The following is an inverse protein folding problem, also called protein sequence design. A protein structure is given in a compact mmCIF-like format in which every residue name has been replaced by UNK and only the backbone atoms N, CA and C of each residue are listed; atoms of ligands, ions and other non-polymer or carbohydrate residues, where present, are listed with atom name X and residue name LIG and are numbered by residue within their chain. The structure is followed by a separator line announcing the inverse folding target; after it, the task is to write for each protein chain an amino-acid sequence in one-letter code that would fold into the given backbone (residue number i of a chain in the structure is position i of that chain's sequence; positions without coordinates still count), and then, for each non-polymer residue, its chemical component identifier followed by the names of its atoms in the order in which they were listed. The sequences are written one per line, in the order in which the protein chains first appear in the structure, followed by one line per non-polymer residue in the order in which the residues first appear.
data_IF_916543204344
#
_entry.id   IF_916543204344
#
_cell.length_a   1.000
_cell.length_b   1.000
_cell.length_c   1.000
_cell.angle_alpha   90.00
_cell.angle_beta   90.00
_cell.angle_gamma   90.00
#
_symmetry.space_group_name_H-M   'P 1'
#
loop_
_entity.id
_entity.type
_entity.pdbx_description
1 polymer ?
#
# COMPACT_ATOMS: atom_id res chain seq x y z
N UNK A 1 11.95 -4.07 -26.38
CA UNK A 1 11.31 -3.55 -27.31
C UNK A 1 12.69 -2.99 -28.47
N UNK A 2 12.16 -3.24 -29.38
CA UNK A 2 12.98 -3.55 -30.59
C UNK A 2 13.09 -1.95 -31.12
N UNK A 3 13.88 -0.91 -30.87
CA UNK A 3 14.19 0.02 -31.96
C UNK A 3 14.19 -0.01 -33.27
N UNK A 4 12.89 0.46 -34.32
CA UNK A 4 12.91 0.56 -35.20
C UNK A 4 13.60 2.34 -35.93
N UNK A 5 14.47 2.36 -36.67
CA UNK A 5 14.83 3.53 -37.17
C UNK A 5 14.87 3.03 -38.46
N UNK A 6 13.56 3.89 -38.60
CA UNK A 6 13.51 4.45 -40.24
C UNK A 6 14.56 5.31 -40.40
N UNK A 7 15.44 5.51 -41.80
CA UNK A 7 16.26 6.33 -42.03
C UNK A 7 15.66 5.67 -43.49
N UNK A 8 14.96 6.79 -44.13
CA UNK A 8 14.57 7.32 -45.62
C UNK A 8 14.79 8.18 -45.86
N UNK A 9 16.19 8.80 -46.02
CA UNK A 9 16.81 9.78 -46.77
C UNK A 9 17.24 8.94 -48.40
N UNK A 10 15.87 9.10 -49.45
CA UNK A 10 16.79 9.03 -50.72
C UNK A 10 16.53 10.23 -51.63
N UNK A 11 17.46 10.64 -51.83
CA UNK A 11 17.73 12.19 -52.97
C UNK A 11 17.59 11.75 -54.46
N UNK A 12 16.85 11.98 -55.12
CA UNK A 12 16.59 11.72 -56.28
C UNK A 12 16.88 12.31 -57.17
N UNK A 13 18.27 11.71 -58.12
CA UNK A 13 18.81 11.08 -58.51
C UNK A 13 18.19 11.99 -60.23
N UNK A 14 18.57 13.32 -59.76
CA UNK A 14 18.26 14.49 -61.50
C UNK A 14 19.67 13.85 -62.32
N UNK A 15 18.49 12.85 -63.36
CA UNK A 15 19.47 12.84 -64.42
C UNK A 15 19.97 13.81 -65.90
N UNK A 16 20.90 14.69 -65.79
CA UNK A 16 21.00 16.04 -66.56
C UNK A 16 21.55 15.22 -67.79
N UNK A 17 20.32 14.56 -68.76
CA UNK A 17 20.88 14.55 -69.98
C UNK A 17 22.15 15.51 -70.97
N UNK A 18 23.44 15.07 -70.86
CA UNK A 18 24.37 15.94 -71.97
C UNK A 18 23.93 15.86 -73.40
N UNK A 19 23.12 16.71 -74.28
CA UNK A 19 23.18 17.06 -75.67
C UNK A 19 24.73 16.96 -76.38
N UNK A 20 25.05 16.20 -76.93
CA UNK A 20 26.96 16.37 -77.38
C UNK A 20 26.07 16.48 -78.58
N UNK A 21 26.32 18.39 -78.93
CA UNK A 21 25.93 18.86 -80.22
C UNK A 21 26.90 18.10 -81.21
N UNK A 22 27.02 17.50 -82.46
CA UNK A 22 27.54 17.12 -83.60
C UNK A 22 27.62 18.32 -84.83
N UNK A 23 29.17 19.18 -84.87
CA UNK A 23 29.77 19.92 -85.56
C UNK A 23 29.52 19.28 -86.92
N UNK A 24 28.89 19.01 -88.10
CA UNK A 24 28.57 19.26 -88.64
C UNK A 24 29.04 20.35 -89.89
N UNK A 25 30.16 20.53 -90.36
CA UNK A 25 30.85 21.58 -91.63
C UNK A 25 30.08 21.14 -92.56
N UNK A 26 29.13 21.60 -93.75
CA UNK A 26 28.90 21.35 -94.78
C UNK A 26 28.29 22.91 -95.40
N UNK A 27 29.56 23.67 -96.23
CA UNK A 27 28.84 24.83 -96.71
C UNK A 27 28.26 24.37 -98.27
N UNK A 28 26.74 24.99 -98.54
CA UNK A 28 26.92 25.52 -100.04
C UNK A 28 27.32 26.56 -100.61
N UNK A 29 27.05 26.99 -101.78
CA UNK A 29 28.21 27.68 -102.70
C UNK A 29 27.50 29.08 -102.99
N UNK A 30 28.13 30.12 -103.09
CA UNK A 30 27.62 31.69 -103.17
C UNK A 30 26.86 32.23 -104.26
N UNK A 31 25.96 32.18 -104.74
CA UNK A 31 24.84 32.29 -105.71
C UNK A 31 24.08 33.60 -105.46
N UNK A 32 24.58 34.65 -105.92
CA UNK A 32 24.01 35.82 -106.34
C UNK A 32 22.95 36.74 -105.14
N UNK A 33 23.66 37.57 -104.71
CA UNK A 33 23.51 38.85 -104.27
C UNK A 33 21.92 39.51 -104.99
N UNK A 34 21.16 39.76 -104.69
CA UNK A 34 20.20 40.94 -105.07
C UNK A 34 18.87 40.97 -104.93
N UNK A 35 18.07 40.68 -104.02
CA UNK A 35 16.98 40.72 -103.86
C UNK A 35 16.67 40.14 -101.65
N UNK A 36 17.87 40.26 -101.21
CA UNK A 36 17.46 39.62 -99.67
C UNK A 36 17.69 40.80 -98.28
N UNK A 37 17.66 41.98 -98.98
CA UNK A 37 18.00 42.86 -97.78
C UNK A 37 16.89 43.32 -97.08
N UNK A 38 15.45 43.44 -98.16
CA UNK A 38 14.49 43.28 -97.76
C UNK A 38 13.62 42.26 -96.27
N UNK A 39 14.01 41.35 -97.28
CA UNK A 39 13.88 40.26 -96.17
C UNK A 39 14.76 39.93 -95.02
N UNK A 40 16.00 40.38 -94.58
CA UNK A 40 16.67 40.69 -93.71
C UNK A 40 16.18 41.48 -92.43
N UNK A 41 15.96 42.94 -93.05
CA UNK A 41 15.21 43.64 -92.15
C UNK A 41 13.69 43.17 -91.54
N UNK A 42 13.13 42.70 -92.11
CA UNK A 42 11.30 41.64 -91.95
C UNK A 42 11.84 41.01 -90.97
N UNK A 43 13.06 39.90 -91.09
CA UNK A 43 13.58 38.74 -90.45
C UNK A 43 14.20 39.46 -89.09
N UNK A 44 14.61 40.36 -89.10
CA UNK A 44 15.26 40.89 -87.59
C UNK A 44 14.24 41.55 -87.18
N UNK A 45 13.39 42.41 -87.88
CA UNK A 45 12.13 42.90 -87.34
C UNK A 45 11.17 41.73 -86.34
N UNK A 46 10.81 40.63 -87.19
CA UNK A 46 10.50 39.34 -86.13
C UNK A 46 10.87 38.44 -85.50
N UNK A 47 12.44 38.74 -85.46
CA UNK A 47 13.05 38.28 -84.35
C UNK A 47 12.92 39.44 -83.22
N UNK A 48 13.16 40.81 -83.38
CA UNK A 48 13.17 41.43 -82.17
C UNK A 48 12.00 41.77 -81.63
N UNK A 49 10.64 41.24 -82.13
CA UNK A 49 9.12 41.02 -81.90
C UNK A 49 9.03 39.68 -80.87
N UNK A 50 9.83 38.77 -81.44
CA UNK A 50 9.87 37.19 -80.80
C UNK A 50 10.38 37.45 -79.44
N UNK A 51 11.27 38.20 -79.06
CA UNK A 51 12.32 38.60 -78.30
C UNK A 51 11.66 39.48 -77.15
N UNK A 52 10.97 40.26 -77.93
CA UNK A 52 10.26 41.32 -76.67
C UNK A 52 8.71 40.36 -76.29
N UNK A 53 8.47 39.65 -77.18
CA UNK A 53 7.42 38.69 -76.91
C UNK A 53 8.17 37.74 -75.75
N UNK A 54 9.07 37.06 -75.65
CA UNK A 54 9.77 36.37 -74.55
C UNK A 54 10.12 36.86 -73.93
N UNK A 55 10.65 38.29 -73.28
CA UNK A 55 11.14 39.36 -72.32
C UNK A 55 9.35 39.62 -71.38
N UNK A 56 8.01 39.44 -72.41
CA UNK A 56 7.21 39.77 -71.89
C UNK A 56 6.56 38.91 -71.11
N UNK A 57 6.13 37.64 -71.28
CA UNK A 57 6.68 36.43 -71.26
C UNK A 57 6.83 35.81 -69.84
N UNK A 58 8.35 36.03 -69.92
CA UNK A 58 9.11 35.55 -68.86
C UNK A 58 9.20 37.11 -67.93
N UNK A 59 8.81 38.02 -68.19
CA UNK A 59 8.42 38.99 -66.76
C UNK A 59 7.05 38.89 -65.88
N UNK A 60 6.07 38.03 -67.31
CA UNK A 60 4.93 37.88 -66.50
C UNK A 60 4.90 36.69 -65.65
N UNK A 61 5.81 35.71 -66.28
CA UNK A 61 6.25 34.46 -65.54
C UNK A 61 6.86 34.81 -63.94
N UNK A 62 7.77 36.07 -64.08
CA UNK A 62 8.16 35.88 -62.83
C UNK A 62 7.57 36.51 -61.55
N UNK A 63 6.55 37.92 -62.54
CA UNK A 63 5.20 38.47 -61.52
C UNK A 63 4.36 37.68 -61.17
N UNK A 64 3.55 36.74 -62.09
CA UNK A 64 3.29 35.29 -61.24
C UNK A 64 3.95 34.64 -60.24
N UNK A 65 5.08 34.08 -60.46
CA UNK A 65 5.90 33.06 -59.59
C UNK A 65 5.90 34.00 -58.23
N UNK A 66 6.24 35.11 -58.08
CA UNK A 66 6.45 36.25 -57.54
C UNK A 66 5.03 36.18 -56.44
N UNK A 67 3.86 36.22 -57.00
CA UNK A 67 2.74 36.58 -56.57
C UNK A 67 2.03 35.51 -55.93
N UNK A 68 2.68 34.05 -56.33
CA UNK A 68 1.87 32.45 -56.40
C UNK A 68 2.74 32.56 -54.59
N UNK A 69 4.16 32.78 -54.68
CA UNK A 69 5.16 32.56 -53.63
C UNK A 69 4.50 33.67 -52.26
N UNK A 70 4.05 34.62 -52.44
CA UNK A 70 3.65 35.67 -51.70
C UNK A 70 2.15 35.09 -51.03
N UNK A 71 1.62 34.50 -52.06
CA UNK A 71 -0.01 34.22 -51.67
C UNK A 71 -0.05 33.06 -50.76
N UNK A 72 0.81 32.14 -51.57
CA UNK A 72 0.58 30.68 -51.02
C UNK A 72 1.85 29.94 -49.93
N UNK A 73 3.17 30.82 -50.11
CA UNK A 73 3.76 30.48 -48.91
C UNK A 73 3.73 30.48 -47.63
N UNK A 74 2.85 31.59 -47.46
CA UNK A 74 2.46 31.89 -46.06
C UNK A 74 1.55 30.64 -45.16
N UNK A 75 0.46 30.69 -46.18
CA UNK A 75 -0.39 29.38 -45.72
C UNK A 75 0.09 28.42 -45.36
N UNK A 76 0.44 27.89 -46.55
CA UNK A 76 1.46 26.60 -46.18
C UNK A 76 2.29 26.46 -45.23
N UNK A 77 3.16 27.47 -44.25
CA UNK A 77 4.13 27.64 -43.25
C UNK A 77 3.15 27.87 -42.53
N UNK A 78 1.81 28.64 -42.20
CA UNK A 78 1.01 28.46 -41.16
C UNK A 78 0.45 26.88 -40.95
N UNK A 79 -0.10 26.35 -42.29
CA UNK A 79 -0.74 25.00 -42.53
C UNK A 79 0.19 24.25 -41.77
N UNK A 80 1.42 24.17 -42.11
CA UNK A 80 2.46 23.46 -41.47
C UNK A 80 2.73 23.52 -39.97
N UNK A 81 2.58 24.69 -39.55
CA UNK A 81 2.59 25.17 -37.53
C UNK A 81 1.95 24.75 -37.27
N UNK A 82 0.39 24.51 -37.73
CA UNK A 82 -0.73 23.72 -37.13
C UNK A 82 -0.45 22.54 -36.94
N UNK A 83 -0.19 22.03 -38.03
CA UNK A 83 -0.09 20.38 -37.92
C UNK A 83 1.10 19.45 -37.46
N UNK A 84 2.23 20.81 -36.96
CA UNK A 84 3.25 20.20 -35.89
C UNK A 84 2.86 20.30 -34.77
N UNK A 85 1.82 21.93 -34.12
CA UNK A 85 1.12 21.80 -33.18
C UNK A 85 0.40 20.77 -32.63
N UNK A 86 -0.82 20.28 -33.69
CA UNK A 86 -1.78 18.93 -33.75
C UNK A 86 -0.58 17.58 -33.40
N UNK A 87 -0.09 17.98 -33.91
CA UNK A 87 1.10 15.98 -33.63
C UNK A 87 1.44 16.39 -32.26
N UNK A 88 2.46 17.29 -32.05
CA UNK A 88 2.44 17.58 -30.72
C UNK A 88 1.76 17.19 -29.56
N UNK A 89 0.68 18.17 -29.60
CA UNK A 89 -0.81 17.59 -28.96
C UNK A 89 -0.79 16.34 -28.42
N UNK A 90 -1.11 15.70 -29.82
CA UNK A 90 -1.57 14.22 -30.27
C UNK A 90 -0.73 13.15 -29.50
N UNK A 91 0.65 13.34 -29.46
CA UNK A 91 2.11 13.30 -28.71
C UNK A 91 1.95 13.37 -27.04
N UNK A 92 1.79 14.46 -26.60
CA UNK A 92 1.68 14.46 -25.70
C UNK A 92 0.16 14.02 -25.19
N UNK A 93 -0.94 13.74 -25.79
CA UNK A 93 -2.09 12.89 -25.30
C UNK A 93 -1.75 11.25 -25.08
N UNK A 94 -0.40 10.98 -25.94
CA UNK A 94 -0.18 9.53 -26.06
C UNK A 94 0.05 9.32 -24.92
N UNK A 95 1.23 10.28 -24.57
CA UNK A 95 2.37 10.13 -23.63
C UNK A 95 1.42 9.89 -22.08
N UNK A 96 0.27 10.93 -22.10
CA UNK A 96 -0.47 10.28 -20.59
C UNK A 96 -1.36 9.58 -20.66
N UNK A 97 -2.15 9.56 -21.85
CA UNK A 97 -2.29 8.20 -21.66
C UNK A 97 -1.61 7.07 -21.61
N UNK A 98 -0.47 6.53 -22.11
CA UNK A 98 0.52 5.21 -21.54
C UNK A 98 0.71 5.55 -19.96
N UNK A 99 0.82 7.03 -19.27
CA UNK A 99 0.81 6.88 -18.12
C UNK A 99 -0.15 6.52 -17.35
N UNK A 100 -1.60 7.12 -17.64
CA UNK A 100 -2.55 6.52 -16.78
C UNK A 100 -2.67 4.70 -17.07
N UNK A 101 -2.79 4.55 -18.42
CA UNK A 101 -1.93 2.64 -18.40
C UNK A 101 -1.23 2.22 -17.24
N UNK A 102 -0.38 2.37 -17.66
CA UNK A 102 0.79 2.23 -16.57
C UNK A 102 0.23 2.20 -15.10
N UNK A 103 -0.19 3.25 -14.36
CA UNK A 103 -0.90 3.49 -13.47
C UNK A 103 -1.95 2.78 -13.02
N UNK A 104 -2.55 2.62 -14.23
CA UNK A 104 -4.10 1.36 -13.92
C UNK A 104 -3.52 -0.09 -13.72
N UNK A 105 -2.70 -0.73 -14.67
CA UNK A 105 -1.93 -1.66 -14.76
C UNK A 105 -1.03 -2.12 -13.05
N UNK A 106 -0.09 -1.10 -12.35
CA UNK A 106 0.39 -0.84 -11.33
C UNK A 106 -1.05 -1.35 -10.19
N UNK A 107 -1.76 -0.72 -10.34
CA UNK A 107 -3.25 -0.51 -9.32
C UNK A 107 -3.89 -2.03 -9.01
N UNK A 108 -3.79 -2.35 -10.38
CA UNK A 108 -4.63 -3.74 -10.72
C UNK A 108 -3.94 -4.91 -10.37
N UNK A 109 -2.65 -4.87 -10.60
CA UNK A 109 -1.56 -5.86 -9.97
C UNK A 109 -1.69 -6.06 -8.41
N UNK A 110 -1.43 -4.90 -7.87
CA UNK A 110 -1.47 -4.39 -6.65
C UNK A 110 -2.77 -5.04 -5.92
N UNK A 111 -4.24 -4.42 -6.00
CA UNK A 111 -5.47 -5.39 -5.77
C UNK A 111 -5.50 -6.54 -5.89
N UNK A 112 -4.85 -7.43 -7.42
CA UNK A 112 -4.69 -8.82 -6.84
C UNK A 112 -3.54 -9.39 -6.05
N UNK A 113 -2.80 -8.74 -5.82
CA UNK A 113 -1.96 -9.37 -4.52
C UNK A 113 -2.15 -9.28 -3.33
N UNK A 114 -3.76 -8.36 -2.36
CA UNK A 114 -4.12 -7.77 -1.49
C UNK A 114 -4.97 -8.81 -1.93
N UNK A 115 -5.63 -9.13 -2.68
CA UNK A 115 -6.88 -10.15 -3.19
C UNK A 115 -6.45 -11.39 -2.67
N UNK A 116 -5.31 -11.81 -2.87
CA UNK A 116 -4.63 -12.84 -2.84
C UNK A 116 -3.96 -13.10 -1.27
N UNK A 117 -3.51 -12.19 -0.66
CA UNK A 117 -3.32 -12.04 0.65
C UNK A 117 -4.64 -12.26 1.71
N UNK A 118 -5.93 -11.60 1.26
CA UNK A 118 -7.07 -11.72 1.87
C UNK A 118 -7.80 -13.12 1.76
N UNK A 119 -7.82 -13.98 0.59
CA UNK A 119 -7.59 -15.08 0.13
C UNK A 119 -7.27 -16.24 0.98
N UNK A 120 -5.75 -15.81 1.54
CA UNK A 120 -4.57 -17.22 2.32
C UNK A 120 -5.44 -17.17 3.66
N UNK A 121 -5.28 -15.54 4.23
CA UNK A 121 -5.75 -15.46 5.27
C UNK A 121 -7.08 -16.04 5.49
N UNK A 122 -8.36 -15.99 4.79
CA UNK A 122 -9.60 -17.04 4.97
C UNK A 122 -9.33 -18.27 4.95
N UNK A 123 -8.58 -18.60 4.25
CA UNK A 123 -8.22 -19.90 3.77
C UNK A 123 -7.48 -20.94 5.01
N UNK A 124 -6.39 -20.00 6.08
CA UNK A 124 -6.16 -20.23 7.56
C UNK A 124 -7.43 -20.25 8.40
N UNK A 125 -7.98 -19.31 8.14
CA UNK A 125 -9.14 -18.91 9.09
C UNK A 125 -9.83 -20.58 8.72
N UNK A 126 -10.56 -20.91 7.85
CA UNK A 126 -11.71 -22.13 7.55
C UNK A 126 -11.34 -23.21 8.25
N UNK A 127 -9.81 -23.04 8.00
CA UNK A 127 -9.27 -24.46 8.25
C UNK A 127 -9.45 -24.74 10.05
N UNK A 128 -8.49 -23.38 10.43
CA UNK A 128 -8.57 -23.51 12.36
C UNK A 128 -10.42 -23.56 12.66
N UNK A 129 -11.03 -23.15 12.03
CA UNK A 129 -12.78 -23.41 12.44
C UNK A 129 -12.91 -24.82 12.40
N UNK A 130 -12.40 -25.48 11.06
CA UNK A 130 -13.22 -26.96 11.11
C UNK A 130 -12.17 -28.00 12.00
N UNK A 131 -11.16 -27.56 11.89
CA UNK A 131 -10.56 -28.10 13.76
C UNK A 131 -10.65 -28.15 14.75
N UNK A 132 -11.10 -26.76 14.82
CA UNK A 132 -12.08 -26.47 16.48
C UNK A 132 -12.99 -27.31 16.55
N UNK A 133 -13.74 -27.12 15.46
CA UNK A 133 -15.21 -28.08 15.23
C UNK A 133 -14.91 -29.40 15.49
N UNK A 134 -13.82 -30.32 14.85
CA UNK A 134 -13.51 -31.56 15.25
C UNK A 134 -12.55 -31.89 15.96
N UNK A 135 -11.91 -30.91 17.07
CA UNK A 135 -11.60 -31.06 18.47
C UNK A 135 -12.85 -31.04 19.37
N UNK A 136 -14.48 -29.95 18.98
CA UNK A 136 -14.87 -29.97 19.93
C UNK A 136 -16.27 -31.36 19.61
N UNK A 137 -16.87 -31.60 18.68
CA UNK A 137 -16.83 -33.24 18.12
C UNK A 137 -15.79 -34.23 19.19
N UNK A 138 -15.06 -34.51 18.79
CA UNK A 138 -14.06 -35.15 19.87
C UNK A 138 -14.39 -35.30 21.38
N UNK A 139 -14.35 -34.07 21.70
CA UNK A 139 -14.62 -33.75 22.96
C UNK A 139 -16.05 -34.11 23.67
N UNK A 140 -16.92 -34.08 22.75
CA UNK A 140 -18.17 -34.04 23.19
C UNK A 140 -18.65 -36.28 23.14
N UNK A 141 -17.49 -36.75 21.99
CA UNK A 141 -17.93 -38.24 21.97
C UNK A 141 -16.95 -38.84 23.28
N UNK A 142 -16.01 -38.39 23.25
CA UNK A 142 -15.91 -38.75 24.98
C UNK A 142 -16.27 -38.21 26.29
N UNK A 143 -17.12 -36.91 26.45
CA UNK A 143 -17.90 -36.62 27.28
C UNK A 143 -19.20 -37.88 27.36
N UNK A 144 -20.19 -38.01 26.24
CA UNK A 144 -20.96 -38.96 25.84
C UNK A 144 -20.10 -40.43 26.59
N UNK A 145 -18.95 -40.57 26.16
CA UNK A 145 -18.76 -42.54 26.73
C UNK A 145 -18.34 -42.40 28.03
N UNK A 146 -17.53 -41.32 28.49
CA UNK A 146 -17.48 -41.12 30.20
C UNK A 146 -19.12 -40.85 30.91
N UNK A 147 -19.58 -40.21 30.45
CA UNK A 147 -21.48 -40.29 31.15
C UNK A 147 -21.93 -41.67 30.29
N UNK A 148 -21.82 -42.41 29.93
CA UNK A 148 -22.26 -43.90 29.22
C UNK A 148 -21.28 -44.58 30.72
N UNK A 149 -20.46 -44.98 31.22
CA UNK A 149 -19.59 -45.70 31.61
C UNK A 149 -19.53 -45.09 32.97
N UNK A 150 -19.91 -43.89 33.28
CA UNK A 150 -20.62 -43.45 34.75
C UNK A 150 -22.22 -44.39 35.19
N UNK A 151 -22.58 -44.15 34.07
CA UNK A 151 -24.22 -44.59 34.07
C UNK A 151 -24.25 -45.85 34.50
N UNK A 152 -23.09 -46.95 33.69
CA UNK A 152 -22.75 -48.27 33.55
C UNK A 152 -22.29 -48.39 34.54
N UNK A 153 -21.76 -48.27 35.85
CA UNK A 153 -21.11 -48.62 36.83
C UNK A 153 -22.52 -47.71 38.16
N UNK A 154 -22.95 -48.81 38.78
CA UNK A 154 -24.13 -48.78 39.77
C UNK A 154 -23.56 -47.69 41.33
N UNK A 155 -22.00 -48.38 40.95
CA UNK A 155 -21.35 -47.82 42.43
C UNK A 155 -20.97 -46.38 42.01
N UNK A 156 -20.88 -45.65 41.32
CA UNK A 156 -20.71 -44.54 40.78
C UNK A 156 -21.55 -43.79 41.15
N UNK A 157 -22.87 -43.87 41.18
CA UNK A 157 -24.25 -43.62 42.12
C UNK A 157 -23.95 -43.29 43.41
N UNK A 158 -23.66 -44.05 43.86
CA UNK A 158 -23.69 -44.19 45.73
C UNK A 158 -23.28 -42.97 46.08
N UNK A 159 -24.34 -41.96 47.02
CA UNK A 159 -24.54 -41.31 47.20
C UNK A 159 -23.34 -40.93 48.54
N UNK A 160 -22.64 -41.99 49.52
CA UNK A 160 -21.68 -42.24 50.08
C UNK A 160 -20.54 -41.68 49.45
N UNK A 161 -20.29 -42.60 48.54
CA UNK A 161 -19.06 -42.02 47.84
C UNK A 161 -18.58 -40.79 47.35
N UNK A 162 -19.89 -40.05 46.80
CA UNK A 162 -19.44 -38.57 46.12
C UNK A 162 -19.66 -37.20 47.24
N UNK A 163 -20.34 -38.05 48.65
CA UNK A 163 -19.80 -37.01 50.22
C UNK A 163 -18.61 -37.52 50.35
N UNK A 164 -17.70 -37.92 50.38
CA UNK A 164 -16.47 -38.51 50.61
C UNK A 164 -15.48 -37.77 49.55
N UNK A 165 -15.41 -37.74 48.68
CA UNK A 165 -15.01 -37.13 47.09
C UNK A 165 -14.97 -35.56 47.26
N UNK A 166 -16.42 -34.87 47.39
CA UNK A 166 -16.80 -33.31 47.73
C UNK A 166 -15.69 -33.16 48.84
N UNK A 167 -16.00 -33.94 50.21
CA UNK A 167 -15.16 -33.13 51.22
C UNK A 167 -13.53 -33.41 50.86
N UNK A 168 -13.26 -34.47 49.97
CA UNK A 168 -11.80 -34.45 49.75
C UNK A 168 -11.62 -33.15 48.92
N UNK A 169 -12.24 -33.00 47.61
CA UNK A 169 -12.07 -31.91 46.96
C UNK A 169 -11.84 -31.01 47.53
N UNK A 170 -12.85 -30.26 48.57
CA UNK A 170 -13.29 -29.10 49.31
C UNK A 170 -11.74 -29.19 50.63
N UNK A 171 -11.16 -29.86 50.79
CA UNK A 171 -9.81 -29.88 51.51
C UNK A 171 -8.46 -29.38 50.83
N UNK A 172 -9.40 -30.57 49.05
CA UNK A 172 -7.42 -29.65 48.34
C UNK A 172 -7.78 -28.66 47.89
N UNK A 173 -9.27 -28.22 48.05
CA UNK A 173 -9.38 -26.77 46.92
C UNK A 173 -9.23 -25.52 48.40
N UNK A 174 -9.07 -25.73 49.43
CA UNK A 174 -8.96 -24.98 51.14
C UNK A 174 -7.29 -24.92 50.73
N UNK A 175 -6.23 -26.07 50.48
CA UNK A 175 -5.15 -26.30 50.53
C UNK A 175 -4.07 -25.08 49.30
N UNK A 176 -5.06 -25.63 48.42
CA UNK A 176 -4.22 -24.70 47.17
C UNK A 176 -4.75 -23.38 47.07
N UNK A 177 -6.01 -22.81 47.59
CA UNK A 177 -6.20 -21.24 47.88
C UNK A 177 -5.32 -21.00 48.98
N UNK A 178 -5.04 -21.46 50.49
CA UNK A 178 -3.70 -21.07 51.71
C UNK A 178 -2.57 -21.00 50.70
N UNK A 179 -2.36 -21.80 49.75
CA UNK A 179 -1.12 -21.84 48.60
C UNK A 179 -1.31 -20.36 47.97
N UNK A 180 -2.15 -20.27 47.08
CA UNK A 180 -2.18 -19.49 46.53
C UNK A 180 -2.22 -17.91 46.75
N UNK A 181 -2.44 -17.61 48.12
CA UNK A 181 -2.42 -16.49 48.84
C UNK A 181 -1.55 -16.22 49.58
N UNK A 182 -1.05 -17.16 49.83
CA UNK A 182 1.08 -17.27 50.64
C UNK A 182 1.86 -16.95 48.98
N UNK A 183 1.70 -17.25 48.11
CA UNK A 183 2.71 -17.16 47.00
C UNK A 183 2.26 -15.47 46.59
N UNK A 184 1.01 -15.40 46.54
CA UNK A 184 0.49 -13.69 46.43
C UNK A 184 1.27 -12.55 47.88
N UNK A 185 1.40 -13.33 48.78
CA UNK A 185 2.11 -12.53 49.72
C UNK A 185 3.40 -12.31 49.47
N UNK A 186 4.26 -13.68 49.11
CA UNK A 186 5.51 -13.72 49.04
C UNK A 186 5.67 -13.19 47.89
N UNK A 187 5.06 -12.95 46.52
CA UNK A 187 5.29 -11.78 45.34
C UNK A 187 5.39 -10.30 45.56
N UNK A 188 4.19 -9.90 46.81
CA UNK A 188 4.29 -8.76 47.01
C UNK A 188 5.29 -8.11 48.21
N UNK A 189 5.78 -9.17 48.78
CA UNK A 189 7.34 -8.79 49.50
C UNK A 189 8.18 -8.68 48.16
N UNK A 190 8.63 -9.45 47.55
CA UNK A 190 9.43 -9.53 46.33
C UNK A 190 9.19 -8.18 45.44
N UNK A 191 7.96 -7.97 45.17
CA UNK A 191 7.96 -6.45 44.49
C UNK A 191 7.40 -5.18 45.80
N UNK A 192 7.93 -5.44 46.52
CA UNK A 192 8.44 -4.25 47.73
C UNK A 192 10.09 -4.04 47.45
N UNK A 193 10.45 -5.27 48.10
CA UNK A 193 12.72 -5.39 47.89
C UNK A 193 12.98 -4.73 46.48
N UNK A 194 12.01 -5.53 45.32
CA UNK A 194 12.33 -4.35 43.69
C UNK A 194 12.47 -2.90 44.06
N UNK A 195 11.63 -2.68 44.49
CA UNK A 195 11.04 -1.40 44.82
C UNK A 195 12.30 -0.45 45.79
N UNK A 196 12.58 -1.29 47.05
CA UNK A 196 13.41 -1.07 47.30
C UNK A 196 15.21 -0.74 46.79
N UNK A 197 14.99 -1.52 46.01
CA UNK A 197 16.59 -2.08 45.19
C UNK A 197 16.66 -0.97 44.25
N UNK A 198 15.97 -0.70 43.62
CA UNK A 198 15.72 0.15 42.33
C UNK A 198 15.66 1.73 42.76
N UNK A 199 15.32 1.70 43.92
CA UNK A 199 15.61 3.44 44.72
C UNK A 199 16.90 3.67 45.38
N UNK A 200 17.47 2.63 45.85
CA UNK A 200 18.84 2.14 46.49
C UNK A 200 19.51 2.31 45.27
N UNK A 201 19.66 1.82 43.92
CA UNK A 201 20.33 1.67 42.70
C UNK A 201 20.21 3.28 42.11
N UNK A 202 19.10 4.03 42.14
CA UNK A 202 18.75 5.48 41.70
C UNK A 202 19.27 6.47 42.25
N UNK A 203 19.66 6.21 43.77
CA UNK A 203 20.40 7.39 44.59
C UNK A 203 22.21 7.04 44.29
N UNK A 204 22.28 5.32 44.03
CA UNK A 204 23.97 4.92 44.32
C UNK A 204 23.69 5.64 42.82
N UNK A 205 23.28 5.83 41.59
CA UNK A 205 23.59 5.94 39.98
C UNK A 205 23.74 8.05 40.19
N UNK A 206 22.90 8.45 40.70
CA UNK A 206 22.94 10.08 40.78
C UNK A 206 24.10 10.12 41.64
N UNK A 207 24.48 9.83 42.60
CA UNK A 207 25.28 9.68 43.59
C UNK A 207 26.90 9.85 42.55
N UNK A 208 26.58 8.43 41.67
CA UNK A 208 27.93 8.10 40.91
C UNK A 208 28.36 9.07 39.99
N UNK A 209 26.75 9.98 39.45
CA UNK A 209 26.85 10.89 38.30
C UNK A 209 26.97 12.31 38.94
N UNK A 210 27.01 12.84 40.25
CA UNK A 210 27.66 13.58 40.98
C UNK A 210 29.01 13.91 41.04
N UNK A 211 29.95 12.62 41.51
CA UNK A 211 30.77 12.28 41.49
C UNK A 211 32.03 12.60 40.11
N UNK A 212 31.37 12.30 38.69
CA UNK A 212 31.51 12.22 37.82
C UNK A 212 31.34 13.80 37.59
N UNK A 213 31.11 14.39 37.49
CA UNK A 213 30.87 15.82 37.40
C UNK A 213 31.77 16.51 38.00
N UNK A 214 31.54 16.29 39.28
CA UNK A 214 33.07 16.83 40.47
C UNK A 214 34.53 16.73 40.09
N UNK A 215 34.82 15.51 39.49
CA UNK A 215 35.68 15.02 39.01
C UNK A 215 36.42 15.74 37.92
N UNK A 216 35.13 15.79 36.56
CA UNK A 216 35.88 16.14 35.42
C UNK A 216 35.76 18.24 36.00
N UNK A 217 35.17 18.35 36.67
CA UNK A 217 35.31 19.67 37.38
C UNK A 217 36.47 20.57 37.86
N UNK A 218 37.14 19.59 38.40
CA UNK A 218 38.07 19.39 39.66
C UNK A 218 37.81 20.02 40.82
N UNK A 219 36.64 19.77 41.20
CA UNK A 219 36.21 19.78 42.31
C UNK A 219 36.40 18.47 43.57
N UNK A 220 36.62 19.27 45.16
CA UNK A 220 36.47 18.20 46.05
C UNK A 220 35.31 17.35 46.23
N UNK A 221 35.82 16.08 45.58
CA UNK A 221 34.36 15.06 46.01
C UNK A 221 33.35 15.46 46.71
N UNK A 222 31.97 15.07 46.45
CA UNK A 222 30.76 15.71 46.97
C UNK A 222 30.33 14.27 47.86
N UNK A 223 30.70 15.40 49.47
CA UNK A 223 30.45 14.12 50.83
C UNK A 223 29.30 13.64 50.96
N UNK A 224 29.04 11.94 50.66
CA UNK A 224 27.71 11.13 51.11
C UNK A 224 27.41 11.61 52.52
N UNK A 225 26.17 12.85 52.63
CA UNK A 225 25.25 12.96 53.84
C UNK A 225 25.26 11.69 54.74
N UNK A 226 25.82 11.35 55.55
CA UNK A 226 25.85 10.05 56.08
C UNK A 226 24.63 9.98 57.15
N UNK A 227 23.65 10.21 56.91
CA UNK A 227 22.14 10.71 57.47
C UNK A 227 20.69 10.02 56.57
N UNK A 228 20.91 9.18 56.12
CA UNK A 228 19.48 8.57 55.63
C UNK A 228 19.46 6.97 55.34
N UNK A 229 20.54 6.34 55.97
CA UNK A 229 21.21 4.72 55.46
C UNK A 229 21.06 4.31 56.94
N UNK A 230 21.23 4.87 57.57
CA UNK A 230 21.24 4.46 58.69
C UNK A 230 20.48 4.03 60.40
N UNK A 231 19.05 3.80 59.15
CA UNK A 231 17.80 3.09 60.62
C UNK A 231 16.91 2.44 59.61
N UNK A 232 18.03 1.20 59.04
CA UNK A 232 17.30 0.29 58.99
C UNK A 232 18.05 -1.16 60.41
N UNK A 233 17.45 -1.14 61.18
CA UNK A 233 17.50 -2.80 62.20
C UNK A 233 17.28 -3.57 60.81
N UNK A 234 18.24 -4.53 61.34
CA UNK A 234 18.24 -5.74 60.34
C UNK A 234 17.40 -6.36 60.89
N UNK A 235 16.40 -6.56 59.46
CA UNK A 235 15.67 -7.62 59.55
C UNK A 235 16.49 -9.37 59.99
N UNK A 236 16.40 -9.66 61.09
CA UNK A 236 16.26 -11.02 61.39
C UNK A 236 16.42 -12.00 60.54
N UNK A 237 17.36 -12.67 59.65
CA UNK A 237 17.32 -13.94 58.68
C UNK A 237 16.49 -14.94 59.15
N UNK A 238 15.16 -14.59 58.45
CA UNK A 238 14.28 -15.17 58.05
C UNK A 238 14.84 -17.22 58.11
N UNK A 239 13.99 -17.87 59.14
CA UNK A 239 14.75 -19.17 59.50
C UNK A 239 14.79 -20.54 58.24
N UNK A 240 14.16 -19.94 57.03
CA UNK A 240 14.74 -20.55 55.88
C UNK A 240 15.53 -20.33 55.13
N UNK A 241 16.44 -19.51 55.06
CA UNK A 241 17.73 -19.18 54.85
C UNK A 241 18.90 -20.15 55.45
N UNK A 242 18.70 -20.28 56.59
CA UNK A 242 19.75 -21.56 57.10
C UNK A 242 19.70 -22.15 57.27
N UNK A 243 18.94 -22.93 56.15
CA UNK A 243 18.84 -24.63 56.04
C UNK A 243 19.36 -24.81 54.34
N UNK A 244 19.48 -23.57 53.37
CA UNK A 244 19.75 -24.18 52.17
C UNK A 244 21.55 -24.37 52.08
N UNK A 245 21.15 -25.58 51.61
CA UNK A 245 22.79 -26.31 51.17
C UNK A 245 23.12 -25.43 50.18
N UNK A 246 24.29 -25.17 50.01
CA UNK A 246 24.84 -24.01 49.22
C UNK A 246 24.60 -25.59 47.75
N UNK A 247 23.71 -25.43 46.64
CA UNK A 247 24.24 -26.12 45.51
C UNK A 247 25.71 -25.84 45.65
N UNK A 248 26.30 -26.48 45.08
CA UNK A 248 28.27 -26.56 44.51
C UNK A 248 28.13 -26.41 42.82
N UNK A 249 27.53 -25.12 42.44
CA UNK A 249 26.57 -24.75 41.04
C UNK A 249 27.05 -23.95 40.62
N UNK A 250 28.67 -23.90 40.35
CA UNK A 250 29.55 -22.26 39.66
C UNK A 250 28.61 -21.26 39.09
N UNK A 251 28.39 -20.57 39.90
CA UNK A 251 27.35 -19.28 39.46
C UNK A 251 27.21 -18.52 38.61
N UNK A 252 26.55 -19.64 37.14
CA UNK A 252 26.00 -18.06 35.98
C UNK A 252 25.48 -17.11 36.59
N UNK A 253 25.70 -16.18 37.16
CA UNK A 253 25.19 -15.18 37.16
C UNK A 253 24.35 -14.68 35.98
N UNK A 254 23.29 -14.32 36.15
CA UNK A 254 22.12 -13.92 35.28
C UNK A 254 23.07 -13.11 34.60
N UNK A 255 23.00 -12.96 33.19
CA UNK A 255 24.02 -12.21 32.70
C UNK A 255 22.72 -10.80 32.70
N UNK A 256 23.22 -9.59 32.82
CA UNK A 256 22.91 -8.40 32.92
C UNK A 256 21.69 -8.03 31.41
N UNK A 257 21.09 -8.30 31.63
CA UNK A 257 19.37 -7.94 30.37
C UNK A 257 20.38 -6.44 29.89
N UNK A 258 21.01 -6.39 28.60
CA UNK A 258 21.12 -5.35 28.06
C UNK A 258 20.34 -4.68 28.07
N UNK A 259 20.59 -3.00 27.93
CA UNK A 259 19.58 -2.21 28.40
C UNK A 259 18.64 -1.98 27.19
N UNK A 260 19.17 -2.37 25.94
CA UNK A 260 18.48 -2.29 24.29
C UNK A 260 17.73 -3.45 24.09
N UNK A 261 17.54 -4.88 24.87
CA UNK A 261 16.42 -5.70 25.05
C UNK A 261 15.10 -5.10 26.01
N UNK A 262 14.97 -4.32 26.53
CA UNK A 262 14.35 -3.63 27.10
C UNK A 262 13.63 -2.44 26.75
N UNK A 263 14.43 -1.43 26.23
CA UNK A 263 14.06 -0.82 25.33
C UNK A 263 13.10 -1.40 24.06
N UNK A 264 13.96 -2.39 23.64
CA UNK A 264 13.01 -3.12 22.22
C UNK A 264 12.25 -3.46 22.83
N UNK A 265 11.96 -4.33 23.96
CA UNK A 265 10.12 -5.12 24.51
C UNK A 265 9.53 -3.67 24.89
N UNK A 266 9.67 -2.25 25.14
CA UNK A 266 9.03 -1.00 25.41
C UNK A 266 8.44 -1.11 24.29
N UNK A 267 9.39 -0.75 23.17
CA UNK A 267 8.88 -0.55 21.84
C UNK A 267 8.14 -1.11 20.98
N UNK A 268 7.57 -2.18 21.27
CA UNK A 268 6.98 -3.65 20.62
C UNK A 268 5.75 -3.76 21.49
N UNK A 269 5.61 -3.34 23.00
CA UNK A 269 4.35 -3.37 23.71
C UNK A 269 4.04 -2.19 23.69
N UNK A 270 4.75 -0.90 22.73
CA UNK A 270 3.66 0.43 22.80
C UNK A 270 3.36 0.63 21.71
N UNK A 271 3.71 -0.42 20.17
CA UNK A 271 3.36 -0.70 19.11
C UNK A 271 2.32 -1.61 19.16
N UNK A 272 2.32 -2.60 19.79
CA UNK A 272 1.03 -3.65 20.24
C UNK A 272 -0.26 -2.57 20.82
N UNK A 273 -0.05 -1.59 21.73
CA UNK A 273 -0.70 -0.98 22.29
C UNK A 273 -1.94 -0.64 20.99
N UNK A 274 -0.90 0.55 20.43
CA UNK A 274 -1.09 1.15 19.19
C UNK A 274 -1.91 0.45 18.39
N UNK A 275 -1.72 -0.60 18.34
CA UNK A 275 -2.43 -1.28 17.44
C UNK A 275 -3.64 -2.20 17.84
N UNK A 276 -3.74 -2.34 19.19
CA UNK A 276 -5.29 -3.05 19.81
C UNK A 276 -6.22 -1.60 20.01
N UNK A 277 -5.72 -0.14 19.71
CA UNK A 277 -6.15 0.82 20.38
C UNK A 277 -7.27 1.29 18.48
N UNK A 278 -6.23 0.78 17.44
CA UNK A 278 -6.90 0.87 16.22
C UNK A 278 -7.65 -0.23 15.89
N UNK A 279 -7.47 -1.12 16.29
CA UNK A 279 -8.47 -2.23 16.24
C UNK A 279 -9.72 -2.27 16.86
N UNK A 280 -9.61 -1.64 18.16
CA UNK A 280 -11.32 -0.82 18.36
C UNK A 280 -11.76 0.39 18.31
N UNK A 281 -10.73 1.32 17.48
CA UNK A 281 -11.95 1.95 16.47
C UNK A 281 -12.52 1.62 15.01
N UNK A 282 -11.73 0.46 14.37
CA UNK A 282 -12.15 -0.14 13.40
C UNK A 282 -13.34 -0.92 13.84
N UNK A 283 -13.59 -1.56 14.75
CA UNK A 283 -14.63 -2.49 15.62
C UNK A 283 -15.84 -1.84 15.58
N UNK A 284 -15.39 -0.31 16.28
CA UNK A 284 -16.69 0.58 16.59
C UNK A 284 -17.12 1.13 15.73
N UNK A 285 -16.45 1.03 14.11
CA UNK A 285 -17.20 1.93 12.86
C UNK A 285 -17.48 0.61 12.28
N UNK A 286 -17.49 -0.58 12.37
CA UNK A 286 -17.84 -1.90 11.70
C UNK A 286 -19.50 -2.09 12.59
N UNK A 287 -19.36 -1.53 13.74
CA UNK A 287 -20.41 -1.61 14.77
C UNK A 287 -21.67 -0.62 14.14
N UNK A 288 -20.96 0.68 14.01
CA UNK A 288 -22.06 1.43 13.66
C UNK A 288 -22.50 1.41 11.93
N UNK A 289 -22.11 0.73 11.27
CA UNK A 289 -22.21 0.29 10.28
C UNK A 289 -23.53 -0.55 10.45
N UNK A 290 -23.23 -1.60 11.08
CA UNK A 290 -23.77 -2.79 11.13
C UNK A 290 -25.61 -2.06 11.89
N UNK A 291 -25.33 -1.06 13.07
CA UNK A 291 -26.31 -0.33 13.45
C UNK A 291 -27.10 0.46 12.24
N UNK A 292 -26.99 1.05 11.28
CA UNK A 292 -27.48 1.71 10.52
C UNK A 292 -28.07 0.81 9.46
N UNK A 293 -27.47 -0.13 8.93
CA UNK A 293 -28.16 -1.48 8.14
C UNK A 293 -29.74 -1.82 8.66
N UNK A 294 -29.02 -2.03 10.29
CA UNK A 294 -30.43 -2.80 11.21
C UNK A 294 -31.14 -1.76 10.94
N UNK A 295 -31.34 -0.33 11.51
CA UNK A 295 -32.16 0.64 11.08
C UNK A 295 -32.79 0.93 10.21
N UNK A 296 -32.60 0.69 9.22
CA UNK A 296 -32.89 0.85 7.77
C UNK A 296 -33.58 -0.52 7.73
N UNK A 297 -33.23 -1.39 7.68
CA UNK A 297 -33.89 -2.64 7.50
C UNK A 297 -35.43 -2.57 8.44
N UNK A 298 -35.36 -2.23 9.51
CA UNK A 298 -36.40 -2.04 10.81
C UNK A 298 -37.58 -0.74 10.32
N UNK A 299 -36.78 -0.04 9.46
CA UNK A 299 -37.54 1.43 9.05
C UNK A 299 -38.30 1.06 8.06
N UNK A 300 -38.31 -0.44 7.16
CA UNK A 300 -39.66 -1.11 6.38
C UNK A 300 -40.48 -2.07 6.45
N UNK A 301 -40.86 -1.47 7.68
CA UNK A 301 -42.21 -1.97 8.14
C UNK A 301 -43.38 -1.35 7.68
N UNK A 302 -44.01 -1.64 6.27
CA UNK A 302 -45.06 -1.91 5.62
C UNK A 302 -44.53 -3.17 4.45
N UNK A 303 -44.09 -4.24 5.25
CA UNK A 303 -44.68 -5.34 4.27
C UNK A 303 -45.04 -6.56 5.22
N UNK A 304 -45.84 -6.80 4.85
CA UNK A 304 -47.13 -7.86 5.28
C UNK A 304 -46.72 -8.81 6.40
N UNK A 305 -47.22 -9.35 7.31
CA UNK A 305 -47.29 -10.49 8.01
C UNK A 305 -46.96 -12.00 7.04
N UNK A 306 -45.86 -12.74 7.48
CA UNK A 306 -45.34 -14.03 6.50
C UNK A 306 -43.95 -14.36 6.61
N UNK A 307 -43.34 -12.97 6.92
CA UNK A 307 -41.94 -13.56 5.83
C UNK A 307 -41.11 -13.70 7.91
N UNK A 308 -40.76 -15.34 7.84
CA UNK A 308 -40.09 -15.03 8.53
C UNK A 308 -38.32 -14.31 8.75
N UNK A 309 -38.16 -14.05 9.68
CA UNK A 309 -37.52 -13.21 10.09
C UNK A 309 -36.05 -13.95 9.79
N UNK A 310 -35.94 -15.16 9.55
CA UNK A 310 -35.10 -16.52 8.89
C UNK A 310 -34.50 -16.23 7.27
N UNK A 311 -35.87 -16.15 6.79
CA UNK A 311 -35.84 -15.89 5.29
C UNK A 311 -35.28 -14.53 5.17
N UNK A 312 -35.51 -13.38 5.80
CA UNK A 312 -34.81 -12.33 5.70
C UNK A 312 -33.22 -12.41 5.12
N UNK A 313 -33.04 -12.94 6.48
CA UNK A 313 -31.65 -12.63 6.58
C UNK A 313 -30.51 -13.78 5.43
N UNK A 314 -31.35 -15.41 4.98
CA UNK A 314 -30.52 -15.89 4.05
C UNK A 314 -30.62 -14.76 2.67
N UNK A 315 -31.35 -13.82 2.30
CA UNK A 315 -32.16 -13.35 1.00
C UNK A 315 -30.86 -11.96 1.23
N UNK A 316 -30.52 -11.36 2.35
CA UNK A 316 -29.50 -10.68 2.30
C UNK A 316 -28.26 -11.05 1.63
N UNK A 317 -27.70 -12.57 2.38
CA UNK A 317 -26.29 -13.21 2.09
C UNK A 317 -26.76 -13.84 0.18
N UNK A 318 -27.55 -14.24 -0.06
CA UNK A 318 -27.89 -14.42 -1.18
C UNK A 318 -27.59 -13.10 -2.09
N UNK A 319 -27.81 -12.28 -1.58
CA UNK A 319 -27.71 -11.11 -3.07
C UNK A 319 -26.54 -10.73 -2.77
N UNK A 320 -25.19 -11.43 -2.25
CA UNK A 320 -23.77 -10.74 -2.14
C UNK A 320 -22.95 -11.85 -2.91
N UNK A 321 -23.63 -12.84 -3.18
CA UNK A 321 -23.07 -14.22 -4.02
C UNK A 321 -23.80 -14.44 -5.71
N UNK A 322 -23.19 -13.69 -6.40
CA UNK A 322 -23.38 -13.65 -8.37
C UNK A 322 -23.15 -12.39 -8.58
N UNK A 323 -22.25 -12.61 -9.67
CA UNK A 323 -21.15 -12.37 -10.35
C UNK A 323 -21.90 -11.22 -11.60
N UNK A 324 -22.91 -10.42 -11.74
CA UNK A 324 -23.76 -9.40 -12.16
C UNK A 324 -24.07 -8.28 -11.04
N UNK A 325 -22.95 -7.01 -11.00
CA UNK A 325 -23.38 -5.52 -10.10
C UNK A 325 -24.35 -5.31 -11.82
N UNK A 326 -25.45 -5.78 -11.85
CA UNK A 326 -26.71 -4.77 -12.45
C UNK A 326 -26.36 -3.51 -11.45
N UNK A 327 -26.61 -2.70 -12.21
CA UNK A 327 -26.06 -0.81 -12.07
C UNK A 327 -27.36 -0.51 -11.33
N UNK A 328 -27.52 -0.74 -10.14
CA UNK A 328 -28.84 -0.71 -9.57
C UNK A 328 -28.15 1.05 -9.25
N UNK A 329 -29.70 2.42 -9.96
CA UNK A 329 -29.28 3.36 -9.17
C UNK A 329 -29.59 3.49 -7.56
N UNK A 330 -27.77 4.02 -7.19
CA UNK A 330 -27.62 3.89 -5.88
C UNK A 330 -28.71 5.31 -5.50
N UNK A 331 -29.57 4.69 -4.67
CA UNK A 331 -30.82 5.92 -3.94
C UNK A 331 -30.55 7.03 -3.79
N UNK A 332 -30.95 8.55 -3.45
CA UNK A 332 -30.28 9.46 -3.09
C UNK A 332 -29.65 9.85 -1.95
N UNK A 333 -30.29 8.35 -1.19
CA UNK A 333 -29.88 8.01 0.74
C UNK A 333 -28.24 7.47 0.87
N UNK A 334 -28.64 6.30 -0.38
CA UNK A 334 -27.48 5.72 -0.22
C UNK A 334 -26.02 6.50 -0.37
N UNK A 335 -26.25 6.94 -1.51
CA UNK A 335 -25.36 8.45 -2.15
C UNK A 335 -25.06 9.48 -0.77
N UNK A 336 -25.90 9.64 0.30
CA UNK A 336 -25.19 10.44 0.93
C UNK A 336 -24.48 9.55 2.01
N UNK A 337 -25.39 8.73 2.47
CA UNK A 337 -24.37 7.88 3.41
C UNK A 337 -22.79 7.62 2.82
N UNK A 338 -22.83 6.97 2.09
CA UNK A 338 -21.17 6.70 1.02
C UNK A 338 -20.49 7.76 0.95
N UNK A 339 -21.14 9.15 0.73
CA UNK A 339 -20.32 10.17 1.13
C UNK A 339 -20.15 10.83 2.12
N UNK A 340 -20.94 10.63 3.50
CA UNK A 340 -20.41 10.54 4.89
C UNK A 340 -19.92 9.85 5.36
N UNK A 341 -19.57 8.43 4.61
CA UNK A 341 -17.96 7.74 5.24
C UNK A 341 -17.32 8.00 4.31
N UNK A 342 -17.25 8.36 2.88
CA UNK A 342 -16.18 9.20 2.32
C UNK A 342 -15.37 10.49 2.81
N UNK A 343 -16.14 11.50 3.69
CA UNK A 343 -15.94 12.68 4.24
C UNK A 343 -15.23 11.97 5.26
N UNK A 344 -15.40 11.24 6.32
CA UNK A 344 -15.04 10.75 7.58
C UNK A 344 -13.46 9.56 7.14
N UNK A 345 -13.16 9.52 5.79
CA UNK A 345 -11.91 8.64 5.44
C UNK A 345 -12.28 7.12 5.78
N UNK A 346 -13.56 6.59 5.93
CA UNK A 346 -13.76 5.47 6.40
C UNK A 346 -14.55 4.42 5.21
N UNK A 347 -14.51 4.90 3.97
CA UNK A 347 -14.87 4.75 2.55
C UNK A 347 -13.77 4.39 1.92
N UNK A 348 -13.47 2.90 1.69
CA UNK A 348 -12.32 2.27 0.23
C UNK A 348 -12.39 3.03 -0.58
#
# INVERSE_FOLDING_TARGET
MRDRRINSDTPARVHTQTIHRKNSTDRPPQGKVSQRRFDQNAFEDLLNQEREKRIDVEMKYQELKKSTEITSRPDLEKLNRELQSDLDKSQNENTTLREQILYSQASITHWQSEFHGVQAEREVQITAFEDAIKQQQNEMLCYIKEYHDKTRDPEHWKIDGLQKKVKALERELQLASEKHEQVKREKARADDDIRRLKLANEMSGKYIERLGKAWFAGECSPRLGRAELADQTSPSTPPWLKNVKKPDNESRSPRPIRVEQIEQREGIMAGFRKEQQRRKGEQSAVNEIVEVISRSNLGSEELGEGVSEESARVAVVQRWHGEDCVSLEVTTREKMILDGLRRRGLAL
#
